data_IF_517606535024
#
_entry.id   IF_517606535024
#
_cell.length_a   1.000
_cell.length_b   1.000
_cell.length_c   1.000
_cell.angle_alpha   90.00
_cell.angle_beta   90.00
_cell.angle_gamma   90.00
#
_symmetry.space_group_name_H-M   'P 1'
#
loop_
_entity.id
_entity.type
_entity.pdbx_description
1 polymer ?
#
# COMPACT_ATOMS: atom_id res chain seq x y z
N UNK A 1 14.27 25.42 -6.45
CA UNK A 1 14.94 24.43 -6.27
C UNK A 1 14.74 24.90 -4.50
N UNK A 2 13.87 23.92 -3.83
CA UNK A 2 13.93 23.68 -2.45
C UNK A 2 14.03 22.37 -1.67
N UNK A 3 15.54 22.16 -1.20
CA UNK A 3 15.61 21.25 -0.12
C UNK A 3 14.41 20.94 0.70
N UNK A 4 14.11 19.29 1.25
CA UNK A 4 13.45 19.11 2.38
C UNK A 4 14.88 19.09 3.25
N UNK A 5 14.47 19.64 4.35
CA UNK A 5 14.69 20.10 5.72
C UNK A 5 15.22 18.53 6.39
N UNK A 6 15.97 17.85 6.64
CA UNK A 6 16.29 17.22 7.67
C UNK A 6 16.95 18.07 8.25
N UNK A 7 16.28 17.41 10.16
CA UNK A 7 17.05 17.77 11.21
C UNK A 7 15.41 16.59 12.61
N UNK A 8 16.69 15.94 12.89
CA UNK A 8 17.99 15.24 14.32
C UNK A 8 17.05 15.44 15.16
N UNK A 9 17.67 15.15 15.93
CA UNK A 9 16.79 14.90 17.44
C UNK A 9 17.51 15.26 18.05
N UNK A 10 16.79 15.52 19.61
CA UNK A 10 17.35 15.07 21.07
C UNK A 10 16.78 15.69 22.29
N UNK A 11 15.48 14.91 23.03
CA UNK A 11 16.14 14.58 24.80
C UNK A 11 15.93 13.84 25.30
N UNK A 12 16.56 13.05 26.35
CA UNK A 12 16.26 11.90 27.08
C UNK A 12 15.27 11.96 27.80
N UNK A 13 14.82 10.78 28.37
CA UNK A 13 14.33 10.08 29.23
C UNK A 13 14.49 8.70 29.56
N UNK A 14 15.19 8.22 31.01
CA UNK A 14 15.32 7.14 31.19
C UNK A 14 13.88 6.40 32.03
N UNK A 15 13.29 5.01 31.72
CA UNK A 15 13.04 4.31 32.41
C UNK A 15 12.39 2.85 32.01
N UNK A 16 13.14 2.16 32.50
CA UNK A 16 13.24 0.24 32.27
C UNK A 16 11.89 0.03 33.14
N UNK A 17 10.52 -0.31 32.65
CA UNK A 17 9.81 -1.12 33.01
C UNK A 17 8.92 -2.01 32.13
N UNK A 18 9.64 -3.69 32.26
CA UNK A 18 8.87 -5.00 31.77
C UNK A 18 7.02 -4.90 31.51
N UNK A 19 6.71 -5.03 30.58
CA UNK A 19 5.46 -5.77 30.26
C UNK A 19 5.19 -5.62 28.92
N UNK A 20 4.87 -6.66 28.67
CA UNK A 20 4.98 -7.55 27.30
C UNK A 20 4.00 -6.76 26.34
N UNK A 21 4.10 -5.72 25.51
CA UNK A 21 3.44 -5.00 24.54
C UNK A 21 3.37 -6.19 23.24
N UNK A 22 1.96 -6.43 23.62
CA UNK A 22 1.89 -6.95 22.42
C UNK A 22 1.64 -5.74 21.20
N UNK A 23 2.61 -5.97 20.15
CA UNK A 23 2.92 -5.08 19.17
C UNK A 23 1.67 -5.24 17.99
N UNK A 24 0.30 -4.32 18.91
CA UNK A 24 -0.56 -4.26 17.18
C UNK A 24 0.00 -3.54 16.32
N UNK A 25 0.53 -4.24 15.33
CA UNK A 25 0.60 -3.47 13.80
C UNK A 25 -0.38 -2.85 13.84
N UNK A 26 -0.26 -1.60 13.59
CA UNK A 26 -1.50 -0.80 12.86
C UNK A 26 -1.89 -1.78 11.62
N UNK A 27 -2.91 -2.05 11.91
CA UNK A 27 -3.95 -2.74 10.95
C UNK A 27 -4.39 -1.55 9.95
N UNK A 28 -2.92 -0.95 9.00
CA UNK A 28 -3.33 0.16 8.03
C UNK A 28 -4.65 -0.15 7.45
N UNK A 29 -5.77 0.11 7.76
CA UNK A 29 -7.26 0.36 6.99
C UNK A 29 -6.99 1.51 5.86
N UNK A 30 -6.91 0.58 4.90
CA UNK A 30 -6.44 1.60 4.21
C UNK A 30 -7.89 2.06 3.30
N UNK A 31 -8.32 3.20 3.88
CA UNK A 31 -8.75 3.89 3.57
C UNK A 31 -9.54 4.21 1.81
N UNK A 32 -10.46 3.30 1.69
CA UNK A 32 -10.38 3.44 0.24
C UNK A 32 -11.27 4.40 -0.43
N UNK A 33 -10.56 5.92 -0.40
CA UNK A 33 -10.92 6.70 -1.04
C UNK A 33 -11.37 6.18 -2.25
N UNK A 34 -12.93 6.45 -2.74
CA UNK A 34 -12.91 5.66 -4.41
C UNK A 34 -13.08 7.29 -4.63
N UNK A 35 -11.52 8.09 -4.99
CA UNK A 35 -11.35 9.06 -5.92
C UNK A 35 -11.78 8.84 -7.36
N UNK A 36 -12.55 9.19 -7.77
CA UNK A 36 -12.96 9.37 -9.13
C UNK A 36 -11.73 9.86 -10.02
N UNK A 37 -10.96 9.66 -10.81
CA UNK A 37 -9.81 10.48 -11.25
C UNK A 37 -10.13 10.23 -12.76
N UNK A 38 -9.85 11.89 -13.06
CA UNK A 38 -10.10 12.17 -14.53
C UNK A 38 -8.43 11.38 -15.43
N UNK A 39 -7.89 11.57 -14.77
CA UNK A 39 -6.45 11.31 -15.20
C UNK A 39 -6.21 9.81 -15.15
N UNK A 40 -5.95 8.84 -15.83
CA UNK A 40 -5.82 7.72 -16.08
C UNK A 40 -4.30 7.41 -15.61
N UNK A 41 -5.07 5.42 -14.94
CA UNK A 41 -3.08 5.19 -14.08
C UNK A 41 -2.54 5.24 -15.57
N UNK A 42 -1.05 5.36 -15.33
CA UNK A 42 0.17 4.89 -16.27
C UNK A 42 -0.22 3.34 -16.39
N UNK A 43 0.28 2.78 -17.72
CA UNK A 43 -0.04 1.09 -18.34
C UNK A 43 0.61 0.58 -16.88
N UNK A 44 -0.40 -0.65 -16.47
CA UNK A 44 0.24 -1.70 -15.68
C UNK A 44 1.65 -1.98 -15.90
N UNK A 45 2.37 -1.72 -14.76
CA UNK A 45 3.85 -1.90 -14.98
C UNK A 45 4.19 -3.35 -14.09
N UNK A 46 4.26 -4.58 -15.62
CA UNK A 46 4.71 -5.60 -14.79
C UNK A 46 6.09 -5.41 -13.86
N UNK A 47 5.97 -6.23 -12.43
CA UNK A 47 6.62 -6.94 -12.27
C UNK A 47 7.13 -7.75 -11.99
N UNK A 48 8.50 -7.75 -12.07
CA UNK A 48 9.35 -9.58 -12.30
C UNK A 48 8.81 -9.90 -10.87
N UNK A 49 7.66 -11.00 -10.82
CA UNK A 49 7.34 -12.20 -9.70
C UNK A 49 8.49 -12.68 -9.12
N UNK A 50 8.96 -12.15 -7.70
CA UNK A 50 10.03 -12.80 -6.92
C UNK A 50 9.65 -14.28 -7.07
N UNK A 51 10.59 -15.51 -6.30
CA UNK A 51 10.25 -16.43 -6.37
C UNK A 51 9.12 -16.90 -5.30
N UNK A 52 8.82 -17.67 -5.65
CA UNK A 52 7.62 -18.26 -4.52
C UNK A 52 8.00 -18.73 -3.07
N UNK A 53 7.28 -18.31 -2.03
CA UNK A 53 7.97 -18.33 -0.52
C UNK A 53 6.30 -18.98 0.14
N UNK A 54 7.02 -19.83 0.82
CA UNK A 54 5.97 -20.93 1.50
C UNK A 54 4.90 -20.08 2.95
N UNK A 55 3.61 -20.27 2.56
CA UNK A 55 2.93 -19.32 3.56
C UNK A 55 2.74 -17.96 3.46
N UNK A 56 3.54 -17.51 2.27
CA UNK A 56 3.56 -15.78 2.16
C UNK A 56 2.72 -15.82 0.74
N UNK A 57 1.90 -14.79 0.25
CA UNK A 57 1.67 -14.41 -1.50
C UNK A 57 1.96 -13.43 -2.18
N UNK A 58 2.04 -13.16 -3.13
CA UNK A 58 2.64 -11.82 -3.76
C UNK A 58 1.94 -11.07 -4.11
N UNK A 59 1.71 -9.93 -3.44
CA UNK A 59 1.08 -8.72 -3.75
C UNK A 59 1.78 -7.76 -4.85
N UNK A 60 1.57 -7.64 -6.05
CA UNK A 60 1.89 -6.91 -7.08
C UNK A 60 2.19 -5.34 -6.77
N UNK A 61 2.96 -4.96 -7.47
CA UNK A 61 2.79 -3.18 -7.03
C UNK A 61 2.05 -2.94 -8.03
N UNK A 62 1.30 -1.35 -7.53
CA UNK A 62 0.78 -1.07 -8.44
C UNK A 62 1.01 0.64 -8.24
N UNK A 63 -0.47 1.53 -9.14
CA UNK A 63 -0.20 2.49 -9.14
C UNK A 63 -0.86 3.16 -7.83
N UNK A 64 -0.82 4.12 -6.83
CA UNK A 64 -1.38 4.68 -6.28
C UNK A 64 -1.64 6.80 -6.29
N UNK A 65 -2.47 7.29 -6.29
CA UNK A 65 -2.59 8.44 -6.55
C UNK A 65 -2.26 9.19 -5.50
N UNK A 66 -1.53 10.04 -5.64
CA UNK A 66 -1.04 11.39 -4.64
C UNK A 66 -1.77 12.69 -4.96
N UNK A 67 -2.46 12.86 -4.06
CA UNK A 67 -3.56 13.94 -4.08
C UNK A 67 -2.48 14.92 -3.88
N UNK A 68 -1.48 15.33 -3.17
CA UNK A 68 -0.90 16.66 -3.05
C UNK A 68 -0.06 16.77 -4.02
N UNK A 69 0.43 15.72 -4.87
CA UNK A 69 1.23 15.95 -5.87
C UNK A 69 0.38 15.99 -7.14
N UNK A 70 -0.28 15.41 -7.18
CA UNK A 70 -1.47 15.22 -8.55
C UNK A 70 -1.42 14.54 -9.84
N UNK A 71 -0.57 13.44 -8.99
CA UNK A 71 0.15 12.48 -9.65
C UNK A 71 0.00 10.90 -9.62
N UNK A 72 0.17 9.91 -10.06
CA UNK A 72 0.42 8.48 -10.02
C UNK A 72 1.86 8.09 -9.43
N UNK A 73 1.86 7.72 -7.88
CA UNK A 73 3.11 6.97 -7.42
C UNK A 73 2.90 5.36 -7.56
N UNK A 74 4.16 4.84 -8.24
CA UNK A 74 4.54 3.30 -8.22
C UNK A 74 4.66 3.02 -6.76
N UNK A 75 3.87 1.98 -6.23
CA UNK A 75 4.32 1.30 -4.91
C UNK A 75 4.64 0.38 -5.33
N UNK A 76 5.50 -0.05 -4.96
CA UNK A 76 6.19 -1.67 -5.14
C UNK A 76 5.52 -2.93 -4.24
N UNK A 77 5.66 -3.95 -5.13
CA UNK A 77 5.10 -5.72 -4.75
C UNK A 77 5.43 -5.54 -3.27
N UNK A 78 5.00 -6.44 -2.58
CA UNK A 78 5.29 -7.21 -1.27
C UNK A 78 4.73 -8.70 -1.20
N UNK A 79 5.71 -9.16 -0.42
CA UNK A 79 5.37 -10.28 0.47
C UNK A 79 3.87 -10.15 1.38
N UNK A 80 3.14 -10.99 1.44
CA UNK A 80 2.04 -10.76 2.39
C UNK A 80 1.82 -12.10 3.07
N UNK A 81 1.67 -12.49 4.28
CA UNK A 81 1.65 -13.68 5.20
C UNK A 81 -0.04 -14.18 4.25
N UNK A 82 -0.20 -15.74 3.60
CA UNK A 82 -1.64 -15.80 3.58
C UNK A 82 -2.33 -16.26 4.73
N UNK A 83 -3.43 -15.80 4.33
CA UNK A 83 -4.48 -15.83 5.17
C UNK A 83 -5.38 -17.39 4.77
N UNK A 84 -5.56 -18.39 5.71
CA UNK A 84 -5.98 -19.78 5.15
C UNK A 84 -7.83 -19.73 5.20
N UNK A 85 -7.90 -19.83 3.60
CA UNK A 85 -9.21 -20.05 3.08
C UNK A 85 -9.40 -18.74 2.46
N UNK A 86 -8.58 -17.75 2.47
CA UNK A 86 -8.84 -16.75 1.63
C UNK A 86 -8.20 -16.66 0.35
N UNK A 87 -8.50 -15.99 -0.59
CA UNK A 87 -7.34 -15.71 -1.78
C UNK A 87 -7.12 -14.09 -2.25
N UNK A 88 -5.91 -13.82 -2.36
CA UNK A 88 -5.97 -12.58 -2.01
C UNK A 88 -6.23 -11.59 -3.85
N UNK A 89 -6.79 -11.03 -3.53
CA UNK A 89 -7.03 -9.63 -4.72
C UNK A 89 -5.84 -9.05 -5.12
N UNK A 90 -5.48 -8.63 -6.00
CA UNK A 90 -3.96 -7.11 -6.15
C UNK A 90 -4.72 -6.39 -6.19
N UNK A 91 -4.63 -4.71 -5.77
CA UNK A 91 -5.05 -3.91 -6.10
C UNK A 91 -5.01 -3.79 -7.43
N UNK A 92 -6.27 -2.95 -8.00
CA UNK A 92 -6.17 -3.20 -9.74
C UNK A 92 -7.08 -1.03 -9.84
N UNK A 93 -6.72 -0.80 -11.17
CA UNK A 93 -7.76 0.08 -11.33
C UNK A 93 -9.17 0.04 -12.16
N UNK A 94 -9.53 -0.06 -12.24
CA UNK A 94 -10.92 0.11 -13.25
C UNK A 94 -11.73 1.14 -13.88
N UNK A 95 -12.04 1.12 -14.64
CA UNK A 95 -12.56 2.18 -15.55
C UNK A 95 -14.43 2.13 -15.17
N UNK A 96 -14.54 2.73 -14.60
CA UNK A 96 -16.35 3.54 -14.37
C UNK A 96 -17.10 3.39 -15.31
N UNK A 97 -18.26 3.73 -15.66
CA UNK A 97 -19.57 3.50 -16.59
C UNK A 97 -18.57 4.98 -17.00
N UNK A 98 -19.18 5.92 -16.56
CA UNK A 98 -18.55 7.72 -16.83
C UNK A 98 -17.35 8.40 -17.35
N UNK A 99 -16.65 6.79 -17.72
CA UNK A 99 -14.96 7.30 -17.39
C UNK A 99 -13.96 7.26 -16.97
N UNK A 100 -14.19 7.89 -15.86
CA UNK A 100 -13.52 7.56 -14.40
C UNK A 100 -13.10 6.78 -13.74
N UNK A 101 -11.96 6.89 -13.21
CA UNK A 101 -10.79 5.65 -12.66
C UNK A 101 -11.57 5.47 -11.34
N UNK A 102 -11.78 4.02 -10.99
CA UNK A 102 -11.67 3.51 -9.53
C UNK A 102 -10.43 3.14 -9.04
N UNK A 103 -10.16 2.95 -8.06
CA UNK A 103 -8.74 1.77 -7.47
C UNK A 103 -9.52 1.53 -6.96
N UNK A 104 -9.57 -0.04 -6.58
CA UNK A 104 -9.91 -1.42 -5.72
C UNK A 104 -8.95 -1.36 -5.27
N UNK A 105 -8.42 -1.41 -3.65
CA UNK A 105 -7.34 -1.52 -3.29
C UNK A 105 -7.60 -3.40 -2.73
N UNK A 106 -6.16 -3.91 -2.55
CA UNK A 106 -5.75 -5.09 -2.87
C UNK A 106 -6.76 -5.92 -1.11
N UNK A 107 -7.27 -6.60 -1.33
CA UNK A 107 -7.91 -7.65 -0.64
C UNK A 107 -7.78 -8.81 -0.43
N UNK A 108 -8.16 -9.43 0.31
CA UNK A 108 -8.79 -10.72 0.75
C UNK A 108 -10.65 -11.35 0.22
N UNK A 109 -10.40 -12.31 -0.37
CA UNK A 109 -11.62 -11.81 -0.54
C UNK A 109 -11.90 -13.78 0.08
N UNK A 110 -12.61 -14.12 0.73
CA UNK A 110 -13.41 -15.85 1.20
C UNK A 110 -14.15 -16.44 0.33
#
# INVERSE_FOLDING_TARGET
MMRFPRKFSLIAGLAFAFGGTVCALPAAAQVSVGIGINVAPPAPRFERMPPPRRGYVWAPGYWQWNPGWHRHVWVAGRWMRVHPGYRYRPARWVRGPRGHWHFHPGRWDR
#
